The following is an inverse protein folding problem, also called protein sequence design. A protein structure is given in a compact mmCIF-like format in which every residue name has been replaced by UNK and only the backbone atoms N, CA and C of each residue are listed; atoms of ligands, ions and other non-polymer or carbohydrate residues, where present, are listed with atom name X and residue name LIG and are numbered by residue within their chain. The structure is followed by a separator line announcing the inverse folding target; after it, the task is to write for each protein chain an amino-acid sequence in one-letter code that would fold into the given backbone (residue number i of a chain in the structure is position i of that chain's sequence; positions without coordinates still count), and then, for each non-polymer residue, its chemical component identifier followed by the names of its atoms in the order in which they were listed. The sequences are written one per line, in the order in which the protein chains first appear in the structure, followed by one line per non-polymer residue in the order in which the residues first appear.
data_IF_958081388128
#
_entry.id   IF_958081388128
#
_cell.length_a   1.000
_cell.length_b   1.000
_cell.length_c   1.000
_cell.angle_alpha   90.00
_cell.angle_beta   90.00
_cell.angle_gamma   90.00
#
_symmetry.space_group_name_H-M   'P 1'
#
loop_
_entity.id
_entity.type
_entity.pdbx_description
1 polymer ?
#
# COMPACT_ATOMS: atom_id res chain seq x y z
N UNK A 1 9.25 4.06 19.69
CA UNK A 1 8.30 3.47 19.16
C UNK A 1 8.83 1.65 18.85
N UNK A 2 7.94 0.23 19.54
CA UNK A 2 8.30 -0.62 19.21
C UNK A 2 8.31 -1.20 17.77
N UNK A 3 9.60 -1.60 17.28
CA UNK A 3 9.11 -1.97 15.65
C UNK A 3 8.84 -3.99 15.49
N UNK A 4 7.45 -4.16 15.43
CA UNK A 4 7.39 -6.04 15.46
C UNK A 4 7.61 -6.14 14.20
N UNK A 5 7.67 -7.46 13.66
CA UNK A 5 7.68 -7.93 12.73
C UNK A 5 6.75 -7.86 11.02
N UNK A 6 5.48 -7.50 11.44
CA UNK A 6 4.64 -6.65 10.57
C UNK A 6 5.05 -5.07 10.03
N UNK A 7 5.79 -4.26 11.39
CA UNK A 7 5.94 -2.98 10.64
C UNK A 7 7.33 -3.23 10.10
N UNK A 8 8.23 -4.19 10.05
CA UNK A 8 9.35 -4.59 9.38
C UNK A 8 8.62 -5.00 8.28
N UNK A 9 8.01 -5.33 8.22
CA UNK A 9 7.23 -5.97 6.47
C UNK A 9 7.39 -4.92 6.02
N UNK A 10 6.27 -3.52 6.44
CA UNK A 10 5.76 -2.36 5.93
C UNK A 10 6.80 -1.50 5.76
N UNK A 11 7.91 -1.61 6.50
CA UNK A 11 9.09 -0.53 6.32
C UNK A 11 9.61 -0.99 5.22
N UNK A 12 10.05 -2.05 4.78
CA UNK A 12 10.63 -2.85 3.46
C UNK A 12 10.22 -2.10 2.18
N UNK A 13 8.81 -2.95 2.43
CA UNK A 13 7.57 -2.76 1.57
C UNK A 13 7.76 -1.01 0.79
N UNK A 14 7.66 0.07 2.04
CA UNK A 14 7.81 1.21 1.93
C UNK A 14 9.56 1.78 1.39
N UNK A 15 10.53 1.00 1.78
CA UNK A 15 11.88 1.09 1.32
C UNK A 15 12.18 1.16 -0.44
N UNK A 16 10.92 -0.31 -0.43
CA UNK A 16 11.30 -0.88 -1.95
C UNK A 16 10.79 0.09 -2.93
N UNK A 17 9.10 0.48 -2.23
CA UNK A 17 8.52 1.70 -2.93
C UNK A 17 8.78 2.88 -3.58
N UNK A 18 9.74 3.60 -2.05
CA UNK A 18 10.48 4.79 -2.14
C UNK A 18 11.64 4.72 -3.00
N UNK A 19 12.95 4.11 -3.36
CA UNK A 19 13.71 4.18 -3.58
C UNK A 19 13.03 3.70 -5.24
N UNK A 20 12.62 2.97 -5.70
CA UNK A 20 12.30 2.68 -7.10
C UNK A 20 11.65 4.16 -7.42
N UNK A 21 10.63 4.83 -6.79
CA UNK A 21 10.34 6.25 -6.91
C UNK A 21 11.20 7.55 -7.14
N UNK A 22 12.71 7.24 -6.68
CA UNK A 22 13.35 8.09 -5.78
C UNK A 22 12.55 9.12 -4.86
N UNK A 23 12.26 10.15 -5.37
CA UNK A 23 11.33 11.26 -4.41
C UNK A 23 9.85 11.15 -4.51
N UNK A 24 9.25 10.65 -3.63
CA UNK A 24 7.99 10.60 -3.55
C UNK A 24 7.24 11.22 -2.38
N UNK A 25 5.92 11.94 -3.05
CA UNK A 25 5.10 12.01 -1.78
C UNK A 25 4.05 10.94 -1.18
N UNK A 26 3.15 11.48 -0.25
CA UNK A 26 2.34 10.50 0.65
C UNK A 26 1.36 10.01 -0.72
N UNK A 27 0.97 10.75 -1.19
CA UNK A 27 -0.39 10.86 -2.04
C UNK A 27 0.52 9.60 -3.40
N UNK A 28 1.66 9.47 -3.98
CA UNK A 28 1.98 8.63 -5.10
C UNK A 28 2.47 7.33 -4.54
N UNK A 29 2.92 7.68 -2.96
CA UNK A 29 3.54 6.07 -2.62
C UNK A 29 2.38 5.39 -2.27
N UNK A 30 1.20 6.09 -1.84
CA UNK A 30 -0.44 5.16 -1.03
C UNK A 30 -1.15 4.55 -2.35
N UNK A 31 -0.99 5.49 -3.68
CA UNK A 31 -1.77 5.24 -4.80
C UNK A 31 -0.94 4.08 -5.51
N UNK A 32 0.42 4.18 -5.51
CA UNK A 32 1.34 3.03 -5.80
C UNK A 32 0.92 1.78 -5.08
N UNK A 33 0.87 1.64 -3.65
CA UNK A 33 0.03 0.56 -2.86
C UNK A 33 -1.02 0.43 -3.47
N UNK A 34 -2.13 0.76 -3.40
CA UNK A 34 -3.25 0.63 -3.69
C UNK A 34 -3.44 -0.26 -4.49
N UNK A 35 -3.21 0.75 -5.93
CA UNK A 35 -3.08 -0.51 -7.14
C UNK A 35 -2.40 -1.17 -7.16
N UNK A 36 -1.04 -1.31 -6.48
CA UNK A 36 -0.68 -3.13 -6.51
C UNK A 36 -1.25 -4.10 -5.19
N UNK A 37 -1.77 -3.21 -4.53
CA UNK A 37 -3.05 -4.33 -3.26
C UNK A 37 -3.99 -5.23 -4.53
N UNK A 38 -4.83 -4.30 -5.27
CA UNK A 38 -6.09 -4.17 -6.10
C UNK A 38 -5.28 -5.69 -6.90
N UNK A 39 -3.57 -5.17 -7.68
CA UNK A 39 -3.95 -6.32 -8.56
C UNK A 39 -3.01 -7.67 -8.05
N UNK A 40 -2.61 -7.88 -6.74
CA UNK A 40 -2.31 -8.78 -5.81
C UNK A 40 -3.31 -9.42 -5.31
N UNK A 41 -4.37 -9.05 -5.25
CA UNK A 41 -5.47 -9.43 -5.11
C UNK A 41 -6.23 -10.34 -6.27
N UNK A 42 -6.30 -9.38 -7.04
CA UNK A 42 -6.41 -10.18 -8.03
C UNK A 42 -6.00 -11.24 -8.94
N UNK A 43 -4.80 -11.48 -8.40
CA UNK A 43 -4.00 -12.18 -9.22
C UNK A 43 -3.93 -13.37 -8.33
N UNK A 44 -3.92 -12.94 -6.94
CA UNK A 44 -3.28 -14.54 -6.05
C UNK A 44 -3.81 -14.60 -5.17
N UNK A 45 -5.09 -13.44 -5.05
CA UNK A 45 -6.32 -13.63 -3.84
C UNK A 45 -5.66 -13.67 -2.56
N UNK A 46 -4.93 -12.72 -2.17
CA UNK A 46 -4.44 -12.52 -1.29
C UNK A 46 -3.98 -10.89 -1.06
N UNK A 47 -3.86 -10.25 -0.19
CA UNK A 47 -3.70 -8.97 0.59
C UNK A 47 -2.00 -8.63 0.37
N UNK A 48 -2.04 -7.69 -0.30
CA UNK A 48 -0.36 -7.64 -0.27
C UNK A 48 0.27 -6.89 0.82
N UNK A 49 -0.53 -5.38 1.73
CA UNK A 49 -0.72 -5.40 2.87
C UNK A 49 -0.99 -5.95 3.95
N UNK A 50 -0.68 -6.33 4.79
CA UNK A 50 -1.09 -6.34 6.17
C UNK A 50 -1.40 -4.93 6.68
N UNK A 51 -2.34 -4.06 6.15
CA UNK A 51 -2.90 -2.77 6.72
C UNK A 51 -4.13 -2.94 6.03
N UNK A 52 -5.09 -1.59 6.61
CA UNK A 52 -6.49 -1.24 6.28
C UNK A 52 -5.90 0.16 5.37
N UNK A 53 -7.24 -0.28 4.59
CA UNK A 53 -6.94 1.02 3.37
C UNK A 53 -8.17 2.08 3.93
N UNK A 54 -8.15 3.40 4.41
CA UNK A 54 -9.36 4.06 4.48
C UNK A 54 -9.29 5.29 3.45
N UNK A 55 -10.57 5.46 3.24
CA UNK A 55 -10.87 6.09 2.12
C UNK A 55 -10.80 8.12 2.59
N UNK A 56 -9.82 8.79 2.08
CA UNK A 56 -9.16 10.06 2.34
C UNK A 56 -9.80 11.00 1.48
N UNK A 57 -9.58 12.17 1.49
CA UNK A 57 -9.79 13.32 0.56
C UNK A 57 -9.32 13.10 -1.03
N UNK A 58 -7.78 12.60 -0.73
CA UNK A 58 -7.62 12.44 -1.66
C UNK A 58 -6.95 10.97 -2.52
N UNK A 59 -7.93 10.31 -1.86
CA UNK A 59 -8.04 8.70 -2.36
C UNK A 59 -8.20 7.84 -0.93
N UNK A 60 -8.11 6.39 -1.41
CA UNK A 60 -7.22 5.40 -0.95
C UNK A 60 -6.08 5.42 0.03
N UNK A 61 -6.02 5.56 1.27
CA UNK A 61 -4.63 5.84 2.47
C UNK A 61 -4.39 4.57 3.26
N UNK A 62 -3.06 3.67 2.97
CA UNK A 62 -3.23 2.64 3.95
C UNK A 62 -2.45 2.64 5.20
N UNK A 63 -3.57 2.90 6.29
CA UNK A 63 -3.41 3.14 7.76
C UNK A 63 -1.92 3.26 8.35
N UNK A 64 -1.07 1.73 8.36
CA UNK A 64 0.06 1.90 9.37
C UNK A 64 1.04 2.66 8.51
N UNK A 65 1.06 2.70 7.25
CA UNK A 65 1.67 2.74 6.09
C UNK A 65 2.11 4.36 6.70
N UNK A 66 0.66 5.25 6.61
CA UNK A 66 0.44 6.50 6.93
C UNK A 66 1.26 6.68 8.08
N UNK A 67 0.94 6.05 9.29
CA UNK A 67 2.01 5.99 10.52
C UNK A 67 3.15 6.14 10.72
N UNK A 68 3.38 5.28 10.10
CA UNK A 68 5.29 4.98 9.67
C UNK A 68 5.71 6.07 8.85
N UNK A 69 5.30 6.97 7.94
CA UNK A 69 5.64 8.09 7.04
C UNK A 69 5.70 9.39 7.88
N UNK A 70 4.26 9.49 8.51
CA UNK A 70 4.16 10.21 9.77
C UNK A 70 5.49 10.52 10.84
N UNK A 71 5.34 9.14 11.70
CA UNK A 71 6.87 9.27 12.53
C UNK A 71 7.75 9.84 12.29
N UNK A 72 8.25 9.04 10.51
CA UNK A 72 9.74 10.19 9.78
C UNK A 72 9.82 11.58 10.42
N UNK A 73 8.68 12.37 10.29
CA UNK A 73 8.14 13.70 10.31
C UNK A 73 9.16 14.07 11.96
N UNK A 74 8.44 13.22 12.51
CA UNK A 74 8.71 13.06 14.03
C UNK A 74 10.14 13.26 14.04
N UNK A 75 11.06 12.62 13.58
CA UNK A 75 12.63 12.09 13.82
C UNK A 75 12.92 10.51 13.79
N UNK A 76 11.63 10.08 13.68
CA UNK A 76 11.96 8.10 14.10
C UNK A 76 11.49 7.92 13.11
N UNK A 77 12.24 6.28 12.67
CA UNK A 77 12.77 5.81 11.76
C UNK A 77 14.09 6.58 10.62
N UNK A 78 14.25 7.27 10.81
CA UNK A 78 15.39 8.12 10.00
C UNK A 78 16.50 7.45 9.50
N UNK A 79 16.90 6.46 10.18
CA UNK A 79 17.15 5.19 9.41
C UNK A 79 17.27 4.79 7.91
N UNK A 80 15.71 4.54 8.12
CA UNK A 80 15.26 4.08 6.84
C UNK A 80 14.61 5.40 5.67
N UNK A 81 14.09 6.24 6.41
CA UNK A 81 13.98 7.33 5.42
C UNK A 81 14.01 8.61 5.50
N UNK A 82 14.41 9.38 5.13
CA UNK A 82 14.49 11.10 5.19
C UNK A 82 13.36 11.95 4.48
N UNK A 83 13.42 13.08 5.13
CA UNK A 83 12.36 14.28 4.67
C UNK A 83 13.02 14.76 3.59
N UNK A 84 12.56 14.83 2.08
CA UNK A 84 12.63 15.74 0.74
C UNK A 84 12.27 16.61 0.75
N UNK A 85 11.09 17.80 1.72
CA UNK A 85 10.19 18.18 1.68
C UNK A 85 9.03 18.27 2.53
N UNK A 86 7.90 19.27 2.56
CA UNK A 86 7.27 18.96 3.62
C UNK A 86 6.69 17.19 3.50
N UNK A 87 5.90 16.74 2.71
CA UNK A 87 5.18 15.70 2.44
C UNK A 87 5.76 14.86 1.27
N UNK A 88 7.31 14.60 1.13
CA UNK A 88 8.10 13.59 0.55
C UNK A 88 9.09 13.39 1.41
N UNK A 89 9.07 12.27 0.83
CA UNK A 89 10.11 11.14 1.24
C UNK A 89 11.10 10.39 0.58
N UNK A 90 12.61 10.09 0.92
CA UNK A 90 13.44 9.63 0.33
C UNK A 90 13.80 8.10 0.91
N UNK A 91 14.03 6.95 0.60
CA UNK A 91 14.90 5.84 1.14
C UNK A 91 16.33 6.39 1.50
N UNK A 92 16.94 5.80 2.83
CA UNK A 92 17.93 5.94 2.88
C UNK A 92 18.68 4.60 3.46
N UNK A 93 17.53 3.44 3.21
CA UNK A 93 18.27 2.20 3.48
C UNK A 93 18.16 1.69 2.25
N UNK A 94 18.67 0.48 2.36
CA UNK A 94 18.25 -0.75 1.20
C UNK A 94 17.05 -1.28 1.60
N UNK A 95 16.00 -2.00 0.48
CA UNK A 95 14.94 -2.92 1.31
C UNK A 95 15.55 -4.38 1.73
N UNK A 96 15.17 -4.97 2.89
CA UNK A 96 15.15 -6.38 2.94
C UNK A 96 14.13 -6.70 2.43
N UNK A 97 14.85 -8.12 1.16
CA UNK A 97 13.84 -8.50 0.23
C UNK A 97 13.22 -9.59 1.02
N UNK A 98 13.85 -10.32 2.05
CA UNK A 98 13.68 -11.41 2.73
C UNK A 98 11.95 -11.02 3.50
N UNK A 99 11.85 -9.47 3.50
CA UNK A 99 10.49 -9.13 3.83
C UNK A 99 9.24 -9.32 2.98
N UNK A 100 10.09 -9.21 1.30
CA UNK A 100 9.18 -9.20 0.48
C UNK A 100 9.26 -10.41 -0.66
N UNK A 101 8.15 -10.89 -1.07
CA UNK A 101 7.44 -12.63 -1.99
C UNK A 101 7.48 -11.58 -3.10
N UNK A 102 8.48 -12.74 -4.29
CA UNK A 102 8.04 -12.04 -5.59
C UNK A 102 6.99 -11.51 -6.02
N UNK A 103 6.00 -12.38 -5.65
CA UNK A 103 4.23 -11.86 -5.98
C UNK A 103 4.37 -10.30 -5.90
N UNK A 104 4.56 -10.36 -4.42
CA UNK A 104 4.47 -8.22 -3.90
C UNK A 104 5.45 -8.04 -4.56
N UNK A 105 6.67 -7.97 -4.86
CA UNK A 105 7.34 -6.87 -5.85
C UNK A 105 7.28 -7.47 -7.26
N UNK A 106 6.63 -8.14 -7.55
CA UNK A 106 6.06 -8.24 -9.22
C UNK A 106 5.08 -7.08 -9.64
N UNK A 107 4.09 -7.25 -8.45
CA UNK A 107 2.61 -5.90 -8.63
C UNK A 107 2.97 -4.49 -8.04
N UNK A 108 4.06 -4.25 -7.05
CA UNK A 108 4.46 -3.29 -6.60
C UNK A 108 5.55 -2.44 -8.33
N UNK A 109 6.33 -3.48 -8.97
CA UNK A 109 7.00 -3.08 -10.32
C UNK A 109 6.25 -2.76 -11.18
N UNK A 110 4.92 -3.75 -11.40
CA UNK A 110 3.96 -3.13 -12.45
C UNK A 110 2.84 -1.72 -11.98
N UNK A 111 2.71 -1.94 -10.78
CA UNK A 111 1.88 -0.39 -10.20
C UNK A 111 2.83 0.43 -10.45
N UNK A 112 4.28 1.06 -10.27
CA UNK A 112 5.07 1.98 -10.60
C UNK A 112 5.28 2.33 -11.87
N UNK A 113 5.29 0.80 -13.07
CA UNK A 113 5.59 1.43 -14.50
C UNK A 113 4.24 2.14 -15.08
N UNK A 114 2.88 1.41 -14.27
CA UNK A 114 1.56 1.84 -15.12
C UNK A 114 1.08 3.24 -14.62
N UNK A 115 1.45 3.43 -13.21
CA UNK A 115 0.87 4.58 -12.59
C UNK A 115 1.98 5.88 -11.70
N UNK A 116 3.25 5.41 -12.16
CA UNK A 116 4.49 6.04 -11.46
C UNK A 116 4.81 7.55 -12.02
N UNK A 117 4.26 7.59 -13.16
CA UNK A 117 4.39 8.25 -13.86
C UNK A 117 3.47 9.51 -14.00
N UNK A 118 1.93 9.33 -13.96
CA UNK A 118 0.92 9.78 -14.03
C UNK A 118 1.00 11.36 -12.96
N UNK A 119 0.13 12.13 -13.44
CA UNK A 119 0.25 13.77 -12.54
C UNK A 119 -0.87 13.36 -11.01
N UNK A 120 -1.12 13.96 -10.50
CA UNK A 120 -1.60 14.31 -9.15
C UNK A 120 -3.20 13.83 -9.62
N UNK A 121 -3.66 14.25 -10.12
CA UNK A 121 -5.04 14.53 -10.96
C UNK A 121 -5.74 12.90 -11.62
N UNK A 122 -4.12 12.90 -11.98
CA UNK A 122 -4.96 10.96 -12.89
C UNK A 122 -4.57 10.37 -11.74
N UNK A 123 -3.74 10.11 -10.73
CA UNK A 123 -3.56 9.34 -9.84
C UNK A 123 -5.00 9.26 -9.12
N UNK A 124 -5.45 10.56 -8.66
CA UNK A 124 -6.31 10.86 -7.74
C UNK A 124 -7.98 9.99 -8.37
N UNK A 125 -8.15 10.55 -10.23
CA UNK A 125 -9.04 10.01 -10.51
C UNK A 125 -8.97 8.76 -10.67
N UNK A 126 -8.09 7.80 -10.99
CA UNK A 126 -8.22 6.49 -11.09
C UNK A 126 -8.25 5.69 -10.15
N UNK A 127 -8.07 5.89 -8.37
CA UNK A 127 -8.08 5.77 -7.33
C UNK A 127 -9.49 6.01 -6.83
N UNK A 128 -10.34 6.54 -7.18
CA UNK A 128 -11.63 7.35 -6.67
C UNK A 128 -12.56 6.56 -7.49
N UNK A 129 -12.40 4.97 -7.18
CA UNK A 129 -13.01 4.00 -7.45
C UNK A 129 -14.45 3.24 -6.91
N UNK A 130 -15.28 2.57 -7.38
CA UNK A 130 -16.37 2.46 -6.66
C UNK A 130 -15.82 1.48 -5.19
N UNK A 131 -14.88 0.98 -4.87
CA UNK A 131 -14.46 1.02 -3.52
C UNK A 131 -14.27 1.76 -2.54
N UNK A 132 -13.80 3.04 -2.74
CA UNK A 132 -13.30 4.16 -2.45
C UNK A 132 -14.57 4.93 -2.54
N UNK A 133 -15.72 4.81 -3.07
CA UNK A 133 -16.61 5.55 -3.30
C UNK A 133 -18.16 5.35 -2.58
N UNK A 134 -18.40 3.47 -2.06
CA UNK A 134 -18.51 3.21 -1.56
C UNK A 134 -18.60 3.46 0.05
N UNK A 135 -18.04 4.32 0.57
CA UNK A 135 -17.67 4.77 1.98
C UNK A 135 -17.70 5.79 2.26
N UNK A 136 -18.05 6.21 3.14
CA UNK A 136 -17.80 8.10 3.28
C UNK A 136 -16.50 7.92 3.54
N UNK A 137 -15.26 9.50 3.39
CA UNK A 137 -14.43 9.87 4.00
C UNK A 137 -14.11 9.30 5.54
N UNK A 138 -12.77 9.38 5.91
CA UNK A 138 -11.99 8.84 7.14
C UNK A 138 -13.06 6.95 7.52
N UNK A 139 -13.38 6.44 6.84
CA UNK A 139 -13.88 5.13 7.08
C UNK A 139 -12.93 4.09 6.49
N UNK A 140 -12.50 3.25 6.81
CA UNK A 140 -12.31 1.77 6.37
C UNK A 140 -12.76 1.58 5.27
N UNK A 141 -12.09 1.16 4.01
CA UNK A 141 -12.38 0.44 2.76
C UNK A 141 -12.63 -0.95 3.08
N UNK A 142 -13.46 -1.68 2.30
CA UNK A 142 -13.96 -3.22 1.73
C UNK A 142 -12.87 -3.74 1.55
N UNK A 143 -11.52 -4.73 1.89
CA UNK A 143 -10.87 -5.24 0.76
C UNK A 143 -11.42 -6.15 0.12
N UNK A 144 -12.73 -6.83 0.20
CA UNK A 144 -13.28 -7.81 -1.21
C UNK A 144 -14.01 -6.52 -2.25
N UNK A 145 -14.36 -5.19 -2.27
CA UNK A 145 -14.53 -4.04 -2.50
C UNK A 145 -12.97 -3.97 -3.71
N UNK A 146 -12.31 -3.62 -3.11
CA UNK A 146 -10.76 -3.58 -3.57
C UNK A 146 -10.67 -4.40 -4.56
N UNK A 147 -10.41 -5.64 -3.90
CA UNK A 147 -10.15 -6.87 -5.04
C UNK A 147 -11.11 -6.95 -6.35
N UNK A 148 -12.67 -6.46 -6.12
CA UNK A 148 -13.33 -6.84 -7.36
C UNK A 148 -13.24 -5.74 -7.96
N UNK A 149 -13.26 -4.56 -7.69
CA UNK A 149 -13.18 -2.91 -8.46
C UNK A 149 -11.45 -3.49 -9.07
N UNK A 150 -10.52 -4.19 -8.41
CA UNK A 150 -9.05 -4.01 -8.79
C UNK A 150 -9.28 -5.64 -10.18
N UNK A 151 -10.67 -6.25 -10.58
CA UNK A 151 -10.98 -7.05 -11.70
C UNK A 151 -10.77 -8.53 -11.21
N UNK A 152 -10.52 -9.22 -9.71
CA UNK A 152 -10.64 -10.32 -8.76
C UNK A 152 -12.06 -10.78 -9.22
N UNK A 153 -12.49 -12.10 -9.51
CA UNK A 153 -13.35 -12.78 -9.81
C UNK A 153 -14.03 -13.20 -8.35
N UNK A 154 -15.25 -13.79 -8.33
CA UNK A 154 -15.67 -14.40 -7.39
C UNK A 154 -14.91 -15.57 -6.98
N UNK A 155 -14.05 -16.84 -7.41
CA UNK A 155 -12.97 -17.26 -7.03
C UNK A 155 -11.77 -16.83 -6.33
N UNK A 156 -11.60 -16.05 -6.88
CA UNK A 156 -10.56 -14.69 -6.40
C UNK A 156 -10.77 -14.23 -4.93
N UNK A 157 -11.95 -14.40 -4.63
CA UNK A 157 -12.51 -13.19 -3.73
C UNK A 157 -12.59 -14.47 -2.25
N UNK A 158 -13.33 -15.55 -3.02
CA UNK A 158 -13.66 -16.68 -2.26
C UNK A 158 -11.77 -16.70 -1.73
N UNK A 159 -11.52 -17.43 -2.43
CA UNK A 159 -9.93 -17.45 -1.83
C UNK A 159 -8.82 -16.56 -1.01
N UNK A 160 -9.43 -15.18 -1.24
CA UNK A 160 -9.11 -14.06 -0.23
C UNK A 160 -10.03 -13.99 0.71
N UNK A 161 -11.32 -14.80 1.21
CA UNK A 161 -11.74 -14.68 2.16
C UNK A 161 -10.88 -15.98 3.29
N UNK A 162 -10.81 -17.18 2.42
CA UNK A 162 -10.33 -18.12 2.51
C UNK A 162 -8.78 -18.39 3.63
N UNK A 163 -8.38 -17.25 2.98
CA UNK A 163 -6.61 -16.20 3.34
C UNK A 163 -7.07 -15.71 4.81
N UNK A 164 -7.93 -15.02 4.71
CA UNK A 164 -7.90 -13.89 5.55
C UNK A 164 -8.25 -14.97 7.00
N UNK A 165 -9.36 -15.74 6.76
CA UNK A 165 -9.87 -16.79 8.35
C UNK A 165 -8.77 -17.50 8.40
N UNK A 166 -7.61 -17.99 7.55
CA UNK A 166 -6.67 -18.73 7.59
C UNK A 166 -6.06 -18.01 9.00
N UNK A 167 -5.22 -16.89 8.64
CA UNK A 167 -4.52 -15.82 9.33
C UNK A 167 -5.02 -15.21 10.21
N UNK A 168 -6.10 -15.53 10.55
CA UNK A 168 -6.84 -15.12 11.71
C UNK A 168 -6.93 -16.27 13.30
N UNK A 169 -6.61 -17.61 12.47
CA UNK A 169 -6.52 -18.62 13.35
C UNK A 169 -5.14 -18.68 13.97
N UNK A 170 -4.37 -18.15 13.14
CA UNK A 170 -2.84 -18.34 13.48
C UNK A 170 -2.02 -16.85 14.31
N UNK A 171 -2.66 -16.13 14.28
CA UNK A 171 -2.47 -14.86 15.23
C UNK A 171 -3.13 -14.74 16.19
#
# INVERSE_FOLDING_TARGET
MKIDENRMELINILLYVISKLGTADYHKIFKILYFAEQEHIRRFGQKLLNDDYVAMKYGPVPSNAYDILKSVSNGDLNNYFCLAGEHSFKAVSEPNLDYLSESEVSCINNSIESFGSLTFSERTDKSHDDAYNAVKLNHKMDIFEIGRVGGASEDTLHYLQENLETKRMFK
#
